data_IF_262656249985
#
_entry.id   IF_262656249985
#
_cell.length_a   1.000
_cell.length_b   1.000
_cell.length_c   1.000
_cell.angle_alpha   90.00
_cell.angle_beta   90.00
_cell.angle_gamma   90.00
#
_symmetry.space_group_name_H-M   'P 1'
#
loop_
_entity.id
_entity.type
_entity.pdbx_description
1 polymer ?
#
# COMPACT_ATOMS: atom_id res chain seq x y z
N UNK A 1 -37.49 20.13 27.57
CA UNK A 1 -36.40 19.53 27.30
C UNK A 1 -35.08 20.46 27.60
N UNK A 2 -34.76 21.25 28.65
CA UNK A 2 -33.79 22.06 29.17
C UNK A 2 -32.89 21.54 30.01
N UNK A 3 -32.51 20.22 29.91
CA UNK A 3 -31.34 19.94 30.58
C UNK A 3 -30.13 18.89 30.28
N UNK A 4 -30.32 19.18 29.04
CA UNK A 4 -28.89 18.43 28.25
C UNK A 4 -27.96 18.93 27.73
N UNK A 5 -27.85 20.42 27.59
CA UNK A 5 -26.62 21.69 27.44
C UNK A 5 -25.79 21.48 28.33
N UNK A 6 -26.27 21.59 29.96
CA UNK A 6 -25.98 22.17 30.88
C UNK A 6 -24.67 21.29 31.32
N UNK A 7 -24.65 19.55 30.86
CA UNK A 7 -23.73 18.76 31.05
C UNK A 7 -22.44 18.81 30.51
N UNK A 8 -22.38 19.12 29.48
CA UNK A 8 -21.37 19.57 28.69
C UNK A 8 -20.96 20.63 29.10
N UNK A 9 -21.67 22.03 29.62
CA UNK A 9 -20.72 22.72 30.15
C UNK A 9 -19.95 22.75 31.65
N UNK A 10 -20.31 21.77 32.61
CA UNK A 10 -20.11 21.25 33.36
C UNK A 10 -18.78 19.92 33.02
N UNK A 11 -18.87 19.60 32.39
CA UNK A 11 -17.16 18.57 32.10
C UNK A 11 -16.15 19.79 31.45
N UNK A 12 -15.50 20.40 32.21
CA UNK A 12 -14.31 21.26 32.18
C UNK A 12 -13.65 20.29 31.23
N UNK A 13 -13.61 21.18 29.82
CA UNK A 13 -12.80 20.25 28.67
C UNK A 13 -11.72 20.78 29.08
N UNK A 14 -10.94 21.15 29.61
CA UNK A 14 -9.51 21.92 29.83
C UNK A 14 -8.94 21.17 30.82
N UNK A 15 -9.58 20.00 31.34
CA UNK A 15 -9.12 18.80 32.07
C UNK A 15 -8.78 17.33 31.14
N UNK A 16 -9.27 17.29 30.32
CA UNK A 16 -8.93 16.55 29.19
C UNK A 16 -7.83 16.69 28.39
N UNK A 17 -7.82 18.00 28.06
CA UNK A 17 -7.07 18.77 27.47
C UNK A 17 -5.49 18.67 28.01
N UNK A 18 -5.67 18.54 29.41
CA UNK A 18 -4.54 18.43 30.34
C UNK A 18 -4.27 17.14 30.89
N UNK A 19 -4.32 15.71 30.15
CA UNK A 19 -4.39 14.57 30.30
C UNK A 19 -3.12 14.38 28.68
N UNK A 20 -2.13 14.97 29.47
CA UNK A 20 -0.81 14.61 28.04
C UNK A 20 -0.91 13.34 27.95
N UNK A 21 -1.69 13.19 26.47
CA UNK A 21 -1.26 11.67 25.96
C UNK A 21 0.23 11.58 25.80
N UNK A 22 1.08 11.45 26.45
CA UNK A 22 2.23 11.40 26.37
C UNK A 22 2.89 9.56 26.02
N UNK A 23 3.14 9.89 24.56
CA UNK A 23 4.12 8.62 23.90
C UNK A 23 4.96 8.63 24.70
N UNK A 24 5.78 7.54 25.16
CA UNK A 24 6.42 6.78 26.46
C UNK A 24 7.43 7.88 26.15
N UNK A 25 7.96 8.35 27.59
CA UNK A 25 8.77 8.86 27.99
C UNK A 25 10.16 8.68 27.59
N UNK A 26 11.12 9.32 26.44
CA UNK A 26 11.83 9.63 26.08
C UNK A 26 12.97 8.62 26.90
N UNK A 27 13.48 7.21 26.85
CA UNK A 27 14.37 6.43 27.58
C UNK A 27 16.30 6.99 26.85
N UNK A 28 16.33 7.78 26.93
CA UNK A 28 17.16 8.29 26.39
C UNK A 28 18.65 7.63 26.84
N UNK A 29 19.16 6.23 27.63
CA UNK A 29 20.19 6.26 28.08
C UNK A 29 21.01 5.39 27.44
N UNK A 30 20.70 4.56 26.25
CA UNK A 30 20.68 3.71 24.89
C UNK A 30 22.48 4.26 23.93
N UNK A 31 23.37 3.78 24.25
CA UNK A 31 23.99 4.31 22.85
C UNK A 31 23.68 4.51 21.73
N UNK A 32 22.94 3.71 21.17
CA UNK A 32 21.45 3.55 19.99
C UNK A 32 20.45 4.63 20.10
N UNK A 33 20.49 5.34 20.11
CA UNK A 33 19.52 6.33 20.15
C UNK A 33 19.15 7.11 18.67
N UNK A 34 17.73 6.29 18.50
CA UNK A 34 17.51 6.98 16.72
C UNK A 34 16.53 8.12 17.46
N UNK A 35 16.44 9.14 16.25
CA UNK A 35 15.48 10.25 16.50
C UNK A 35 14.05 9.95 16.83
N UNK A 36 13.94 10.60 17.66
CA UNK A 36 12.40 10.70 18.36
C UNK A 36 11.48 11.68 18.28
N UNK A 37 10.01 11.42 17.96
CA UNK A 37 9.32 12.89 17.67
C UNK A 37 8.19 12.11 16.18
N UNK A 38 7.16 13.43 15.76
CA UNK A 38 6.43 12.92 14.59
C UNK A 38 7.02 11.71 13.76
N UNK A 39 6.74 11.08 12.95
CA UNK A 39 7.39 10.55 11.63
C UNK A 39 8.59 10.17 11.21
N UNK A 40 9.46 10.17 12.92
CA UNK A 40 10.76 9.40 12.99
C UNK A 40 10.51 7.89 12.76
N UNK A 41 9.41 7.20 13.29
CA UNK A 41 9.02 6.23 12.71
C UNK A 41 9.18 5.36 11.33
N UNK A 42 8.66 6.57 10.33
CA UNK A 42 8.45 6.32 9.16
C UNK A 42 9.69 5.56 8.25
N UNK A 43 9.57 5.03 7.47
CA UNK A 43 10.53 4.22 6.46
C UNK A 43 10.67 5.36 5.30
N UNK A 44 9.49 6.46 5.47
CA UNK A 44 9.83 7.41 3.94
C UNK A 44 9.51 8.88 4.74
N UNK A 45 9.71 9.76 4.18
CA UNK A 45 9.48 11.21 4.25
C UNK A 45 7.66 12.03 3.36
N UNK A 46 7.21 11.94 4.23
CA UNK A 46 6.06 13.01 3.66
C UNK A 46 6.10 14.08 3.49
N UNK A 47 7.06 14.49 3.45
CA UNK A 47 7.24 16.42 3.39
C UNK A 47 8.34 16.82 2.34
N UNK A 48 8.63 15.12 2.04
CA UNK A 48 9.13 15.61 0.24
C UNK A 48 8.51 16.23 -0.95
N UNK A 49 8.94 17.32 -1.66
CA UNK A 49 8.40 17.90 -2.76
C UNK A 49 7.73 16.26 -3.72
N UNK A 50 6.87 15.90 -4.20
CA UNK A 50 6.20 15.27 -4.76
C UNK A 50 5.69 14.06 -4.07
N UNK A 51 5.91 13.90 -2.55
CA UNK A 51 5.51 12.56 -1.95
C UNK A 51 3.71 12.25 -2.28
N UNK A 52 2.97 12.79 -2.58
CA UNK A 52 2.04 12.46 -2.70
C UNK A 52 1.76 11.46 -4.70
N UNK A 53 2.80 12.14 -5.36
CA UNK A 53 2.91 11.01 -6.65
C UNK A 53 3.45 9.80 -6.02
N UNK A 54 4.67 10.22 -5.50
CA UNK A 54 5.17 8.37 -4.89
C UNK A 54 3.91 7.26 -4.33
N UNK A 55 3.34 8.11 -3.07
CA UNK A 55 2.50 7.57 -2.30
C UNK A 55 1.68 6.80 -3.68
N UNK A 56 1.10 7.50 -4.04
CA UNK A 56 -0.10 7.14 -5.32
C UNK A 56 0.40 6.02 -6.28
N UNK A 57 1.64 6.82 -6.65
CA UNK A 57 2.79 5.21 -7.56
C UNK A 57 2.69 3.66 -6.71
N UNK A 58 3.23 3.99 -5.30
CA UNK A 58 3.20 2.50 -4.64
C UNK A 58 2.06 2.16 -4.20
N UNK A 59 0.99 2.87 -4.31
CA UNK A 59 -0.50 2.30 -4.36
C UNK A 59 -1.23 1.54 -5.19
N UNK A 60 -0.98 2.40 -6.39
CA UNK A 60 -1.66 2.24 -7.98
C UNK A 60 -0.43 0.90 -8.33
N UNK A 61 0.62 0.48 -7.85
CA UNK A 61 1.63 -0.22 -8.41
C UNK A 61 1.73 -1.76 -7.57
N UNK A 62 1.34 -1.18 -6.38
CA UNK A 62 0.88 -2.62 -5.45
C UNK A 62 -0.59 -3.34 -5.94
N UNK A 63 -1.54 -2.29 -6.02
CA UNK A 63 -2.82 -3.08 -6.45
C UNK A 63 -2.90 -3.48 -7.88
N UNK A 64 -2.31 -2.70 -8.88
CA UNK A 64 -1.85 -3.40 -10.46
C UNK A 64 -1.12 -4.60 -10.26
N UNK A 65 -0.40 -5.06 -9.41
CA UNK A 65 0.17 -6.48 -9.65
C UNK A 65 -0.54 -7.56 -10.24
N UNK A 66 -1.37 -7.88 -9.28
CA UNK A 66 -2.06 -8.85 -9.69
C UNK A 66 -2.70 -9.46 -11.02
N UNK A 67 -3.18 -7.81 -11.76
CA UNK A 67 -3.89 -7.77 -13.00
C UNK A 67 -2.51 -7.74 -13.67
N UNK A 68 -1.35 -7.44 -14.01
CA UNK A 68 0.11 -7.50 -14.51
C UNK A 68 0.45 -8.95 -15.06
N UNK A 69 0.31 -9.90 -13.77
CA UNK A 69 0.60 -10.95 -13.56
C UNK A 69 -0.31 -11.71 -14.16
N UNK A 70 -1.82 -12.05 -13.61
CA UNK A 70 -2.50 -12.68 -14.39
C UNK A 70 -2.53 -12.04 -15.94
N UNK A 71 -2.65 -11.03 -16.82
CA UNK A 71 -2.63 -11.04 -18.04
C UNK A 71 -1.39 -11.61 -19.09
N UNK A 72 0.02 -11.06 -18.08
CA UNK A 72 1.27 -12.28 -18.80
C UNK A 72 1.14 -13.50 -18.85
N UNK A 73 0.21 -14.42 -17.71
CA UNK A 73 -0.07 -15.98 -17.92
C UNK A 73 -0.97 -15.94 -19.26
N UNK A 74 -1.98 -15.09 -19.25
CA UNK A 74 -3.06 -15.50 -20.32
C UNK A 74 -1.98 -15.12 -21.56
N UNK A 75 -1.73 -14.28 -21.55
CA UNK A 75 -0.77 -13.87 -23.17
C UNK A 75 0.57 -15.54 -23.37
N UNK A 76 1.35 -15.42 -22.18
CA UNK A 76 1.63 -16.98 -22.79
C UNK A 76 0.95 -18.05 -22.84
N UNK A 77 -0.29 -18.25 -22.36
CA UNK A 77 -0.95 -19.43 -23.01
C UNK A 77 -1.34 -19.34 -24.10
N UNK A 78 -2.11 -17.97 -24.77
CA UNK A 78 -1.83 -17.49 -26.17
C UNK A 78 -1.04 -17.84 -27.36
N UNK A 79 -0.16 -17.63 -26.52
CA UNK A 79 1.54 -17.91 -28.04
C UNK A 79 1.80 -19.20 -27.64
N UNK A 80 1.31 -20.14 -26.47
CA UNK A 80 1.83 -21.14 -26.55
C UNK A 80 0.73 -21.73 -27.35
N UNK A 81 -0.64 -21.56 -27.42
CA UNK A 81 -1.80 -22.27 -28.34
C UNK A 81 -1.36 -22.28 -29.73
N UNK A 82 -0.62 -20.56 -29.96
CA UNK A 82 -0.52 -20.58 -31.52
C UNK A 82 -0.07 -21.27 -32.35
N UNK A 83 1.47 -21.37 -31.32
CA UNK A 83 2.60 -21.95 -31.45
C UNK A 83 2.28 -23.60 -32.01
N UNK A 84 1.26 -24.02 -31.07
CA UNK A 84 1.10 -25.12 -31.13
C UNK A 84 0.15 -25.41 -32.96
N UNK A 85 -0.75 -25.15 -33.08
CA UNK A 85 -1.57 -24.61 -34.05
C UNK A 85 -0.63 -24.37 -35.38
N UNK A 86 0.02 -23.54 -35.07
CA UNK A 86 1.00 -23.22 -36.46
C UNK A 86 1.52 -24.64 -36.91
N UNK A 87 2.25 -25.70 -35.57
CA UNK A 87 3.24 -26.89 -35.58
C UNK A 87 2.29 -27.54 -36.82
N UNK A 88 0.83 -28.07 -36.40
CA UNK A 88 0.08 -28.93 -36.62
C UNK A 88 -0.81 -28.47 -38.57
N UNK A 89 -0.66 -27.18 -38.52
CA UNK A 89 -0.88 -26.77 -39.73
C UNK A 89 0.37 -26.82 -40.66
N UNK A 90 1.26 -27.00 -40.19
CA UNK A 90 2.63 -26.92 -40.74
C UNK A 90 2.98 -28.46 -41.19
N UNK A 91 2.39 -29.37 -40.45
CA UNK A 91 2.47 -31.08 -40.15
C UNK A 91 1.44 -31.77 -41.47
N UNK A 92 0.36 -30.87 -41.40
CA UNK A 92 -0.90 -31.12 -42.37
C UNK A 92 -0.11 -30.87 -43.89
N UNK A 93 0.64 -29.73 -44.29
CA UNK A 93 1.10 -29.82 -45.59
C UNK A 93 1.96 -30.32 -46.31
N UNK A 94 2.77 -30.67 -44.94
CA UNK A 94 4.13 -31.71 -44.98
C UNK A 94 3.90 -33.06 -45.42
N UNK A 95 2.51 -33.37 -45.40
CA UNK A 95 2.01 -35.13 -45.76
C UNK A 95 2.36 -35.95 -44.68
N UNK A 96 2.63 -35.90 -43.60
CA UNK A 96 3.39 -36.00 -42.47
C UNK A 96 2.72 -36.74 -41.36
N UNK A 97 1.47 -36.31 -41.51
CA UNK A 97 0.11 -36.92 -40.77
C UNK A 97 -0.95 -37.71 -41.88
N UNK A 98 -1.02 -39.04 -42.13
CA UNK A 98 -2.49 -38.66 -43.28
C UNK A 98 -3.70 -38.97 -42.68
#
# INVERSE_FOLDING_TARGET
MLARATFRAASAPSLVARRGFQSTRAQLSSPYHYPEGPRSNLPFDPLKRGFAFKYWGFMGLGFSLPFIVADKEEQAINALTQSIGGVAEQWAISGLVE
#
